data_IF_746177277480
#
_entry.id   IF_746177277480
#
_cell.length_a   1.000
_cell.length_b   1.000
_cell.length_c   1.000
_cell.angle_alpha   90.00
_cell.angle_beta   90.00
_cell.angle_gamma   90.00
#
_symmetry.space_group_name_H-M   'P 1'
#
loop_
_entity.id
_entity.type
_entity.pdbx_description
1 polymer ?
#
# COMPACT_ATOMS: atom_id res chain seq x y z
N UNK A 1 5.87 21.43 -9.77
CA UNK A 1 5.27 20.42 -8.45
C UNK A 1 5.07 20.56 -7.51
N UNK A 2 5.78 21.22 -6.93
CA UNK A 2 5.79 21.11 -5.13
C UNK A 2 4.38 21.63 -4.50
N UNK A 3 3.91 22.68 -5.32
CA UNK A 3 3.04 23.39 -5.13
C UNK A 3 1.91 22.60 -5.23
N UNK A 4 1.48 21.77 -5.94
CA UNK A 4 0.40 21.10 -6.24
C UNK A 4 0.70 19.95 -5.43
N UNK A 5 1.69 19.21 -5.44
CA UNK A 5 1.44 18.28 -4.14
C UNK A 5 1.04 19.03 -2.74
N UNK A 6 1.83 19.79 -2.52
CA UNK A 6 1.79 20.34 -1.33
C UNK A 6 -0.07 20.61 -0.83
N UNK A 7 -0.37 21.20 -1.53
CA UNK A 7 -2.30 21.29 -2.03
C UNK A 7 -2.99 19.72 -2.03
N UNK A 8 -2.57 18.98 -2.63
CA UNK A 8 -2.94 17.56 -2.43
C UNK A 8 -2.78 16.81 -1.19
N UNK A 9 -1.72 16.96 -0.52
CA UNK A 9 -1.27 16.68 0.97
C UNK A 9 -2.12 17.23 1.95
N UNK A 10 -2.33 18.47 1.98
CA UNK A 10 -3.30 18.77 2.54
C UNK A 10 -4.50 18.53 2.46
N UNK A 11 -5.17 18.19 1.25
CA UNK A 11 -6.54 17.64 1.35
C UNK A 11 -6.44 16.62 1.93
N UNK A 12 -5.64 15.76 1.75
CA UNK A 12 -5.71 14.41 2.48
C UNK A 12 -5.30 14.38 4.16
N UNK A 13 -4.67 15.33 4.65
CA UNK A 13 -4.77 15.51 5.93
C UNK A 13 -5.89 16.23 6.66
N UNK A 14 -6.76 16.40 5.93
CA UNK A 14 -7.99 17.02 6.13
C UNK A 14 -9.49 15.91 5.78
N UNK A 15 -9.03 14.26 5.42
CA UNK A 15 -9.93 13.71 4.71
C UNK A 15 -9.65 12.05 5.64
N UNK A 16 -10.82 10.95 5.25
CA UNK A 16 -10.62 9.84 6.26
C UNK A 16 -9.19 9.25 5.66
N UNK A 17 -8.55 9.72 4.59
CA UNK A 17 -7.12 8.72 4.18
C UNK A 17 -6.66 8.69 5.68
N UNK A 18 -6.10 10.11 6.86
CA UNK A 18 -5.38 10.06 7.58
C UNK A 18 -5.89 8.86 8.92
N UNK A 19 -6.98 9.08 8.82
CA UNK A 19 -7.72 7.80 9.64
C UNK A 19 -7.14 6.35 8.95
N UNK A 20 -7.42 6.33 8.19
CA UNK A 20 -7.06 4.79 7.39
C UNK A 20 -5.42 4.74 8.08
N UNK A 21 -4.63 5.80 7.57
CA UNK A 21 -3.29 5.89 7.48
C UNK A 21 -2.80 5.17 8.90
N UNK A 22 -3.76 5.45 9.55
CA UNK A 22 -3.26 5.24 11.23
C UNK A 22 -3.59 3.91 11.37
N UNK A 23 -5.01 3.80 11.12
CA UNK A 23 -5.98 2.75 11.17
C UNK A 23 -5.53 0.99 11.20
N UNK A 24 -5.06 1.35 9.97
CA UNK A 24 -4.55 0.01 9.11
C UNK A 24 -3.48 -0.45 9.83
N UNK A 25 -2.49 -0.05 9.70
CA UNK A 25 -0.76 -0.25 10.94
C UNK A 25 -1.01 -0.68 12.18
N UNK A 26 -1.89 -0.17 12.42
CA UNK A 26 -2.40 0.25 13.93
C UNK A 26 -3.09 -1.66 14.66
N UNK A 27 -3.79 -2.02 13.18
CA UNK A 27 -4.46 -3.26 13.24
C UNK A 27 -3.94 -4.53 13.59
N UNK A 28 -2.61 -4.25 12.85
CA UNK A 28 -1.42 -5.65 12.59
C UNK A 28 -0.84 -5.28 14.18
N UNK A 29 -0.44 -3.99 14.53
CA UNK A 29 0.26 -3.91 15.67
C UNK A 29 -0.70 -4.99 16.62
N UNK A 30 -1.67 -4.41 16.69
CA UNK A 30 -2.88 -4.55 17.83
C UNK A 30 -3.09 -6.53 17.72
N UNK A 31 -2.98 -6.67 16.56
CA UNK A 31 -3.18 -8.32 16.09
C UNK A 31 -2.17 -8.89 16.91
N UNK A 32 -0.83 -8.70 16.55
CA UNK A 32 0.47 -9.18 16.73
C UNK A 32 0.67 -9.17 17.75
N UNK A 33 0.72 -8.09 19.11
CA UNK A 33 0.39 -7.74 20.40
C UNK A 33 -0.52 -8.92 20.66
N UNK A 34 -1.42 -9.45 20.95
CA UNK A 34 -2.72 -9.98 21.29
C UNK A 34 -1.99 -11.51 20.88
N UNK A 35 -2.00 -11.88 19.96
CA UNK A 35 -0.84 -13.08 19.18
C UNK A 35 0.16 -13.60 19.93
N UNK A 36 1.15 -12.73 20.57
CA UNK A 36 2.26 -12.89 21.06
C UNK A 36 1.81 -13.31 22.84
N UNK A 37 0.98 -12.56 23.07
CA UNK A 37 0.35 -12.93 24.64
C UNK A 37 -0.26 -14.53 24.70
N UNK A 38 -0.55 -15.01 23.04
CA UNK A 38 -1.26 -16.53 23.55
C UNK A 38 -0.17 -17.30 23.58
N UNK A 39 0.81 -17.28 22.91
CA UNK A 39 2.12 -17.97 22.65
C UNK A 39 2.66 -18.47 24.23
N UNK A 40 3.07 -19.42 24.36
CA UNK A 40 3.66 -19.88 25.52
C UNK A 40 5.53 -20.22 25.52
N UNK A 41 5.92 -19.74 24.13
CA UNK A 41 7.40 -19.92 23.73
C UNK A 41 7.78 -18.11 22.99
N UNK A 42 9.34 -18.08 22.73
CA UNK A 42 9.94 -16.76 22.62
C UNK A 42 9.79 -17.35 21.15
N UNK A 43 9.52 -15.84 20.46
CA UNK A 43 9.43 -15.82 18.64
C UNK A 43 10.64 -14.92 18.73
N UNK A 44 11.71 -15.13 17.19
CA UNK A 44 12.89 -14.44 16.91
C UNK A 44 12.15 -12.73 15.95
N UNK A 45 12.80 -11.75 16.67
CA UNK A 45 12.43 -10.57 16.02
C UNK A 45 12.44 -10.93 14.78
N UNK A 46 12.64 -11.08 14.20
CA UNK A 46 12.95 -11.25 12.44
C UNK A 46 11.45 -11.98 12.23
N UNK A 47 11.16 -13.05 12.79
CA UNK A 47 9.84 -13.80 12.34
C UNK A 47 8.85 -12.83 12.79
N UNK A 48 9.17 -12.29 13.80
CA UNK A 48 7.50 -11.34 14.29
C UNK A 48 7.19 -10.11 13.62
N UNK A 49 8.09 -9.50 12.80
CA UNK A 49 8.42 -8.40 12.24
C UNK A 49 8.37 -8.95 10.50
N UNK A 50 8.77 -10.00 10.03
CA UNK A 50 8.45 -10.53 8.45
C UNK A 50 7.27 -11.16 8.99
N UNK A 51 6.78 -11.40 9.82
CA UNK A 51 5.50 -12.01 9.97
C UNK A 51 3.86 -10.81 9.65
N UNK A 52 4.48 -9.51 10.09
CA UNK A 52 3.53 -8.43 10.28
C UNK A 52 3.73 -7.84 9.14
N UNK A 53 5.25 -7.92 8.33
CA UNK A 53 5.32 -7.18 6.88
C UNK A 53 4.46 -8.49 5.78
N UNK A 54 4.10 -9.69 6.37
CA UNK A 54 3.37 -10.38 5.50
C UNK A 54 1.70 -10.42 5.29
N UNK A 55 1.56 -9.91 6.65
CA UNK A 55 0.10 -9.66 6.22
C UNK A 55 -0.15 -8.29 6.01
N UNK A 56 0.80 -7.45 6.26
CA UNK A 56 0.39 -6.08 5.38
C UNK A 56 0.59 -6.55 4.02
N UNK A 57 2.32 -6.77 3.53
CA UNK A 57 1.98 -6.90 1.77
C UNK A 57 0.63 -7.73 0.96
N UNK A 58 0.13 -9.06 1.95
CA UNK A 58 -0.67 -9.86 1.36
C UNK A 58 -2.30 -9.13 1.35
N UNK A 59 -2.53 -8.63 2.29
CA UNK A 59 -4.20 -7.87 2.39
C UNK A 59 -4.27 -6.53 2.85
N UNK A 60 -3.46 -5.84 3.89
CA UNK A 60 -3.74 -4.47 4.52
C UNK A 60 -3.28 -3.75 3.50
N UNK A 61 -1.78 -3.91 2.75
CA UNK A 61 -1.22 -2.47 1.63
C UNK A 61 -2.43 -2.70 0.61
N UNK A 62 -2.91 -4.31 -0.33
CA UNK A 62 -3.75 -3.55 -1.32
C UNK A 62 -4.95 -2.89 -0.68
N UNK A 63 -6.01 -3.49 0.31
CA UNK A 63 -6.80 -2.76 0.35
C UNK A 63 -7.04 -1.46 1.26
N UNK A 64 -5.46 -1.02 1.67
CA UNK A 64 -5.29 0.36 1.82
C UNK A 64 -4.98 1.14 0.65
N UNK A 65 -4.34 0.41 -0.47
CA UNK A 65 -4.26 0.99 -1.71
C UNK A 65 -5.79 1.43 -2.77
N UNK A 66 -6.42 0.34 -2.43
CA UNK A 66 -7.61 0.70 -2.85
C UNK A 66 -8.72 1.42 -2.23
N UNK A 67 -8.47 1.48 -0.91
CA UNK A 67 -9.45 2.59 -0.49
C UNK A 67 -8.56 4.27 -0.58
N UNK A 68 -7.14 4.63 -0.74
CA UNK A 68 -6.66 5.71 -0.19
C UNK A 68 -6.91 6.22 -1.98
N UNK A 69 -6.94 4.85 -3.18
CA UNK A 69 -7.59 5.63 -4.58
C UNK A 69 -8.90 6.51 -4.90
N UNK A 70 -9.23 5.58 -4.29
CA UNK A 70 -11.15 5.68 -3.89
C UNK A 70 -11.38 6.85 -3.12
N UNK A 71 -10.62 7.45 -2.46
CA UNK A 71 -10.54 8.56 -1.68
C UNK A 71 -10.20 9.74 -2.38
N UNK A 72 -8.70 9.53 -2.74
CA UNK A 72 -8.36 10.46 -4.01
C UNK A 72 -9.14 11.18 -5.14
N UNK A 73 -9.97 10.25 -5.48
CA UNK A 73 -10.82 10.14 -6.82
C UNK A 73 -12.16 11.18 -6.46
N UNK A 74 -12.62 10.20 -5.04
CA UNK A 74 -13.94 11.17 -4.63
C UNK A 74 -13.73 12.54 -4.33
N UNK A 75 -12.22 13.07 -3.46
CA UNK A 75 -12.38 14.07 -3.13
C UNK A 75 -12.93 15.01 -4.36
N UNK A 76 -12.58 14.67 -5.43
CA UNK A 76 -12.46 15.75 -6.84
C UNK A 76 -13.78 15.30 -7.39
N UNK A 77 -14.29 13.79 -7.55
CA UNK A 77 -15.74 13.35 -7.98
C UNK A 77 -16.67 13.77 -7.48
N UNK A 78 -16.72 13.85 -6.08
CA UNK A 78 -18.04 14.17 -5.20
C UNK A 78 -18.24 15.73 -5.46
N UNK A 79 -17.25 16.73 -5.63
CA UNK A 79 -17.77 18.24 -5.42
C UNK A 79 -18.15 18.43 -6.89
N UNK A 80 -17.76 18.01 -7.65
CA UNK A 80 -17.65 18.23 -8.79
C UNK A 80 -16.18 19.62 -9.42
N UNK A 81 -15.45 19.23 -8.80
CA UNK A 81 -14.06 19.84 -8.71
C UNK A 81 -13.18 19.55 -9.40
N UNK A 82 -13.37 18.84 -10.72
CA UNK A 82 -12.58 18.79 -12.07
C UNK A 82 -12.82 20.10 -13.01
N UNK A 83 -13.92 20.61 -13.09
CA UNK A 83 -13.84 21.99 -14.04
C UNK A 83 -12.88 23.01 -13.22
N UNK A 84 -13.25 22.98 -11.79
CA UNK A 84 -12.40 23.88 -11.15
C UNK A 84 -10.22 23.98 -11.84
N UNK A 85 -10.19 22.47 -11.29
CA UNK A 85 -9.15 22.20 -11.72
C UNK A 85 -8.85 22.12 -13.28
N UNK A 86 -9.28 21.91 -14.49
CA UNK A 86 -8.68 22.50 -15.72
C UNK A 86 -8.68 23.57 -15.57
N UNK A 87 -9.50 24.47 -15.05
CA UNK A 87 -9.21 26.05 -15.07
C UNK A 87 -7.84 26.37 -14.61
N UNK A 88 -7.29 25.73 -14.09
CA UNK A 88 -5.87 26.10 -13.44
C UNK A 88 -5.29 26.61 -14.62
N UNK A 89 -4.01 27.49 -14.69
CA UNK A 89 -2.89 27.71 -15.25
C UNK A 89 -1.73 26.36 -15.01
N UNK A 90 -2.37 24.65 -15.00
CA UNK A 90 -0.94 24.07 -14.43
C UNK A 90 -1.18 23.03 -15.56
N UNK A 91 -0.55 22.41 -15.98
CA UNK A 91 -0.26 21.53 -17.09
C UNK A 91 -1.14 20.21 -16.61
N UNK A 92 -2.13 18.91 -16.90
CA UNK A 92 -2.91 18.40 -16.20
C UNK A 92 -2.05 17.21 -15.63
N UNK A 93 -1.51 16.78 -16.60
CA UNK A 93 -0.23 15.28 -16.41
C UNK A 93 -0.21 15.77 -14.74
N UNK A 94 0.24 17.17 -14.21
CA UNK A 94 1.02 17.23 -12.77
C UNK A 94 -0.40 17.10 -11.88
N UNK A 95 -1.37 17.46 -12.29
CA UNK A 95 -2.34 17.29 -10.97
C UNK A 95 -2.39 15.33 -10.69
N UNK A 96 -2.54 14.49 -11.58
CA UNK A 96 -2.51 13.73 -11.38
C UNK A 96 -1.23 12.64 -10.94
N UNK A 97 -0.40 13.38 -11.40
CA UNK A 97 1.12 12.76 -11.36
C UNK A 97 1.16 13.11 -9.70
N UNK A 98 0.57 14.59 -9.24
CA UNK A 98 0.77 14.90 -7.72
C UNK A 98 -0.51 13.55 -7.10
N UNK A 99 -0.91 13.47 -7.28
CA UNK A 99 -1.90 12.12 -6.71
C UNK A 99 -1.46 10.96 -6.46
N UNK A 100 -0.93 10.51 -8.15
CA UNK A 100 -0.35 9.04 -7.76
C UNK A 100 1.11 9.56 -6.80
N UNK A 101 1.94 10.66 -6.35
CA UNK A 101 3.22 10.33 -5.48
C UNK A 101 2.27 10.47 -4.12
N UNK A 102 0.76 11.30 -4.24
CA UNK A 102 0.38 11.28 -2.79
C UNK A 102 -0.07 9.89 -2.32
N UNK A 103 -0.56 9.16 -3.13
CA UNK A 103 -0.84 7.51 -2.61
C UNK A 103 0.40 6.54 -2.08
N UNK A 104 1.51 6.93 -3.58
CA UNK A 104 2.65 6.15 -3.28
C UNK A 104 3.77 6.28 -1.92
N UNK A 105 3.35 7.90 -1.53
CA UNK A 105 4.03 8.24 -0.31
C UNK A 105 3.34 8.00 1.05
N UNK A 106 1.74 7.78 1.04
CA UNK A 106 0.83 7.87 1.99
C UNK A 106 1.64 5.94 2.11
N UNK A 107 1.42 5.05 1.05
CA UNK A 107 1.41 4.17 1.46
C UNK A 107 3.04 3.34 1.88
N UNK A 108 3.84 4.10 1.59
CA UNK A 108 5.25 3.92 2.33
C UNK A 108 5.07 4.60 3.63
N UNK A 109 4.75 5.73 3.90
CA UNK A 109 4.60 5.57 5.32
C UNK A 109 3.89 5.18 6.53
N UNK A 110 2.60 4.57 5.91
CA UNK A 110 2.13 3.19 6.35
C UNK A 110 2.87 2.28 6.10
N UNK A 111 3.68 1.98 5.26
CA UNK A 111 4.62 0.59 5.49
C UNK A 111 5.39 1.10 6.27
N UNK A 112 6.16 1.80 6.42
CA UNK A 112 7.17 2.74 7.66
C UNK A 112 6.16 2.36 9.21
N UNK A 113 5.28 3.19 8.98
CA UNK A 113 4.48 2.64 10.31
C UNK A 113 4.36 1.53 11.28
N UNK A 114 3.94 0.46 9.86
CA UNK A 114 3.59 -0.62 10.31
C UNK A 114 4.62 -1.62 11.27
N UNK A 115 5.86 -1.53 10.33
CA UNK A 115 6.94 -1.78 11.24
C UNK A 115 7.57 -0.97 12.49
N UNK A 116 6.80 0.27 12.48
CA UNK A 116 7.13 0.70 13.76
C UNK A 116 6.18 0.53 14.87
N UNK A 117 5.65 0.59 14.86
CA UNK A 117 3.87 -0.17 15.73
C UNK A 117 4.20 -1.66 15.79
N UNK A 118 4.55 -2.59 14.51
CA UNK A 118 4.67 -3.90 14.99
C UNK A 118 5.98 -3.86 16.06
N UNK A 119 6.92 -3.42 15.97
CA UNK A 119 8.20 -3.47 17.25
C UNK A 119 8.05 -2.78 18.65
N UNK A 120 6.72 -1.92 18.53
CA UNK A 120 6.34 -1.40 19.51
C UNK A 120 5.50 -2.28 20.20
N UNK A 121 4.59 -3.26 19.62
CA UNK A 121 3.51 -4.30 20.07
C UNK A 121 4.22 -5.53 20.35
N UNK A 122 5.23 -5.66 19.60
CA UNK A 122 6.48 -6.75 20.27
C UNK A 122 6.94 -6.76 21.30
N UNK A 123 7.83 -5.24 21.79
CA UNK A 123 8.22 -4.60 23.17
C UNK A 123 7.33 -4.78 24.21
N UNK A 124 5.80 -4.17 24.15
CA UNK A 124 4.72 -4.49 25.12
C UNK A 124 4.21 -5.68 25.39
N UNK A 125 4.71 -6.60 24.15
CA UNK A 125 3.59 -8.23 24.73
C UNK A 125 5.19 -8.59 25.93
N UNK A 126 6.40 -8.72 25.45
CA UNK A 126 7.78 -8.88 26.24
C UNK A 126 7.74 -8.56 27.45
N UNK A 127 7.17 -7.33 27.77
CA UNK A 127 6.83 -6.48 29.16
C UNK A 127 6.43 -7.03 29.70
N UNK A 128 4.87 -7.10 29.42
CA UNK A 128 3.88 -7.54 29.76
C UNK A 128 3.92 -9.30 30.00
N UNK A 129 4.20 -9.90 29.04
CA UNK A 129 5.12 -11.47 29.51
C UNK A 129 6.47 -12.01 29.00
N UNK A 130 7.28 -11.82 30.37
CA UNK A 130 8.52 -12.28 29.86
C UNK A 130 8.55 -13.51 29.07
N UNK A 131 7.74 -13.99 29.25
CA UNK A 131 7.89 -15.63 28.64
C UNK A 131 8.14 -15.72 26.96
N UNK A 132 7.54 -14.74 26.03
CA UNK A 132 7.30 -14.32 25.21
C UNK A 132 8.25 -13.67 24.67
N UNK A 133 9.60 -13.18 25.27
CA UNK A 133 10.62 -12.31 25.08
C UNK A 133 11.05 -12.81 24.04
N UNK A 134 11.16 -11.59 22.84
CA UNK A 134 11.95 -11.99 21.57
C UNK A 134 13.15 -12.29 21.61
N UNK A 135 13.67 -13.35 20.93
CA UNK A 135 15.03 -13.70 20.62
C UNK A 135 15.56 -12.87 19.00
N UNK A 136 17.10 -12.75 19.79
CA UNK A 136 17.73 -12.23 18.93
C UNK A 136 17.79 -10.51 18.64
N UNK A 137 18.71 -10.15 17.82
CA UNK A 137 18.94 -9.21 16.94
C UNK A 137 18.23 -8.36 16.03
N UNK A 138 16.94 -7.74 15.62
CA UNK A 138 16.74 -7.75 14.03
C UNK A 138 17.33 -6.62 13.75
N UNK A 139 17.71 -7.33 11.79
CA UNK A 139 18.56 -6.37 11.24
C UNK A 139 17.60 -5.68 10.26
N UNK A 140 17.74 -4.83 10.82
CA UNK A 140 17.07 -3.07 10.86
C UNK A 140 17.12 -2.63 8.82
N UNK A 141 18.39 -3.05 8.61
CA UNK A 141 18.56 -2.28 7.14
C UNK A 141 17.99 -3.13 6.76
N UNK A 142 17.66 -4.83 6.71
CA UNK A 142 17.40 -5.75 5.90
C UNK A 142 16.01 -5.55 5.52
N UNK A 143 15.35 -5.45 6.90
CA UNK A 143 13.91 -5.13 7.00
C UNK A 143 13.09 -3.70 6.32
N UNK A 144 14.00 -2.45 6.41
CA UNK A 144 13.97 -1.44 5.87
C UNK A 144 13.87 -1.99 3.90
N UNK A 145 15.00 -2.51 3.44
CA UNK A 145 15.23 -2.77 2.37
C UNK A 145 13.89 -3.79 1.60
N UNK A 146 12.91 -4.62 2.30
CA UNK A 146 12.24 -5.69 2.58
C UNK A 146 11.21 -5.07 2.13
N UNK A 147 10.80 -3.99 2.97
CA UNK A 147 9.49 -2.70 2.98
C UNK A 147 9.44 -1.85 1.73
N UNK A 148 10.62 -1.34 1.37
CA UNK A 148 10.82 -0.53 0.67
C UNK A 148 10.65 -1.65 -0.85
N UNK A 149 11.24 -2.98 -1.31
CA UNK A 149 10.90 -3.89 -2.15
C UNK A 149 8.96 -4.10 -2.21
N UNK A 150 8.76 -4.43 -1.30
CA UNK A 150 7.16 -4.60 -0.85
C UNK A 150 6.06 -3.30 -1.31
N UNK A 151 6.85 -1.73 -1.48
CA UNK A 151 6.14 -0.64 -1.93
C UNK A 151 6.73 -0.74 -3.67
N UNK A 152 7.35 -1.04 -3.46
CA UNK A 152 8.35 -1.21 -5.20
C UNK A 152 7.36 -2.33 -6.05
N UNK A 153 7.47 -3.28 -5.34
CA UNK A 153 6.48 -4.11 -6.29
C UNK A 153 5.06 -4.12 -6.20
N UNK A 154 4.34 -3.18 -5.44
CA UNK A 154 3.34 -2.75 -4.95
C UNK A 154 2.63 -1.51 -6.75
N UNK A 155 3.94 -1.43 -6.71
CA UNK A 155 3.05 -0.06 -8.03
C UNK A 155 2.63 -0.34 -9.31
N UNK A 156 2.55 -1.60 -9.62
CA UNK A 156 1.68 -1.81 -10.59
C UNK A 156 0.45 -2.19 -10.23
N UNK A 157 -0.30 -2.61 -8.84
CA UNK A 157 -1.44 -2.44 -8.06
C UNK A 157 -2.04 -1.00 -8.26
N UNK A 158 -1.30 -0.37 -7.62
CA UNK A 158 -1.27 1.05 -7.53
C UNK A 158 -1.80 2.37 -8.26
N UNK A 159 -0.97 1.27 -9.46
CA UNK A 159 -1.18 2.17 -11.10
C UNK A 159 -2.48 1.80 -11.43
N UNK A 160 -3.00 0.51 -11.65
CA UNK A 160 -4.26 -0.42 -11.87
C UNK A 160 -5.18 0.68 -10.86
N UNK A 161 -5.30 0.51 -9.28
CA UNK A 161 -6.07 0.97 -8.59
C UNK A 161 -6.69 2.88 -8.54
N UNK A 162 -5.30 3.38 -9.15
CA UNK A 162 -5.37 4.77 -9.38
C UNK A 162 -6.17 4.87 -10.44
N UNK A 163 -6.07 4.57 -11.55
CA UNK A 163 -6.35 4.21 -13.01
C UNK A 163 -7.77 4.31 -12.92
N UNK A 164 -7.95 3.18 -12.45
CA UNK A 164 -9.76 3.09 -12.27
C UNK A 164 -10.50 3.65 -11.23
N UNK A 165 -10.16 4.27 -10.45
CA UNK A 165 -10.72 5.38 -9.43
C UNK A 165 -11.08 6.48 -10.05
N UNK A 166 -9.56 7.19 -10.84
CA UNK A 166 -9.61 8.39 -11.53
C UNK A 166 -10.51 8.35 -12.94
N UNK A 167 -10.73 6.89 -13.26
CA UNK A 167 -11.46 7.21 -14.53
C UNK A 167 -12.72 6.98 -14.52
N UNK A 168 -13.47 6.43 -13.62
CA UNK A 168 -14.99 6.19 -13.09
C UNK A 168 -15.42 7.47 -12.03
N UNK A 169 -16.26 8.27 -12.43
CA UNK A 169 -16.71 9.19 -11.78
C UNK A 169 -17.57 8.27 -10.47
N UNK A 170 -18.40 6.98 -10.29
CA UNK A 170 -18.36 6.46 -9.07
C UNK A 170 -17.02 5.59 -8.64
N UNK A 171 -17.66 5.21 -7.71
CA UNK A 171 -16.31 4.41 -6.43
C UNK A 171 -16.19 3.20 -6.92
N UNK A 172 -17.65 2.24 -7.03
CA UNK A 172 -18.01 1.33 -7.28
C UNK A 172 -16.75 0.66 -7.94
N UNK A 173 -16.74 0.36 -9.36
CA UNK A 173 -15.05 0.26 -10.05
C UNK A 173 -14.06 0.06 -8.96
N UNK A 174 -13.44 1.29 -8.48
CA UNK A 174 -12.34 1.08 -7.78
C UNK A 174 -12.21 -0.02 -6.62
N UNK A 175 -13.08 -0.11 -5.99
CA UNK A 175 -13.62 -1.20 -4.86
C UNK A 175 -13.98 -2.62 -4.95
N UNK A 176 -14.48 -2.64 -6.66
CA UNK A 176 -14.76 -4.04 -7.07
C UNK A 176 -13.64 -4.59 -7.09
N UNK A 177 -12.52 -3.59 -7.72
CA UNK A 177 -11.64 -4.63 -8.75
C UNK A 177 -10.23 -4.41 -7.19
N UNK A 178 -10.77 -3.46 -6.16
CA UNK A 178 -9.80 -3.54 -5.02
C UNK A 178 -9.68 -4.68 -4.18
N UNK A 179 -11.23 -4.87 -3.59
CA UNK A 179 -11.41 -6.40 -3.05
C UNK A 179 -11.41 -7.37 -3.58
N UNK A 180 -12.34 -7.36 -4.48
CA UNK A 180 -12.32 -8.56 -5.68
C UNK A 180 -10.63 -9.22 -6.14
N UNK A 181 -9.58 -7.84 -6.22
CA UNK A 181 -8.32 -8.37 -6.73
C UNK A 181 -7.70 -9.23 -5.32
N UNK A 182 -8.13 -8.63 -3.73
CA UNK A 182 -7.65 -8.94 -3.23
C UNK A 182 -7.69 -10.03 -2.46
N UNK A 183 -9.11 -10.64 -2.50
CA UNK A 183 -9.76 -11.95 -2.20
C UNK A 183 -9.53 -13.07 -3.01
N UNK A 184 -9.49 -13.14 -4.64
CA UNK A 184 -8.95 -13.57 -5.46
C UNK A 184 -7.41 -13.82 -5.57
N UNK A 185 -6.88 -12.66 -4.73
CA UNK A 185 -5.09 -12.76 -4.41
C UNK A 185 -5.30 -14.24 -3.31
N UNK A 186 -5.88 -14.18 -2.52
CA UNK A 186 -6.18 -15.63 -1.66
C UNK A 186 -5.73 -16.76 -2.39
N UNK A 187 -6.91 -17.31 -3.35
CA UNK A 187 -6.93 -18.16 -4.17
C UNK A 187 -5.47 -18.23 -4.92
N UNK A 188 -4.93 -17.17 -5.51
CA UNK A 188 -3.82 -17.26 -6.92
C UNK A 188 -2.41 -17.59 -5.62
N UNK A 189 -2.41 -17.13 -3.88
CA UNK A 189 -1.42 -18.29 -3.60
C UNK A 189 -0.92 -19.32 -3.80
N UNK A 190 -1.97 -20.15 -3.99
CA UNK A 190 -1.93 -21.57 -4.57
C UNK A 190 -1.19 -22.06 -5.65
N UNK A 191 -1.34 -21.32 -6.70
CA UNK A 191 -0.68 -21.50 -8.00
C UNK A 191 0.28 -20.90 -8.21
N UNK A 192 1.47 -21.50 -8.67
CA UNK A 192 2.91 -21.18 -9.07
C UNK A 192 2.52 -20.05 -10.72
N UNK A 193 2.15 -19.66 -10.91
CA UNK A 193 1.44 -18.47 -11.92
C UNK A 193 0.83 -17.26 -11.07
N UNK A 194 0.16 -17.13 -9.84
CA UNK A 194 -0.02 -16.40 -8.78
C UNK A 194 1.01 -15.10 -8.71
N UNK A 195 2.35 -15.56 -8.78
CA UNK A 195 3.40 -14.24 -8.83
C UNK A 195 3.29 -13.33 -10.26
N UNK A 196 2.17 -13.42 -11.47
CA UNK A 196 2.31 -12.68 -12.11
C UNK A 196 0.73 -11.77 -12.03
N UNK A 197 0.53 -12.34 -10.75
CA UNK A 197 -0.91 -11.71 -10.27
C UNK A 197 -0.47 -10.15 -9.47
N UNK A 198 -0.85 -8.78 -9.88
CA UNK A 198 -0.45 -7.40 -9.47
C UNK A 198 -0.73 -7.81 -7.66
N UNK A 199 -1.88 -8.37 -7.15
CA UNK A 199 -2.28 -8.26 -5.64
C UNK A 199 -1.36 -9.44 -4.93
N UNK A 200 -0.65 -10.36 -5.89
CA UNK A 200 0.23 -11.02 -5.40
C UNK A 200 1.84 -10.70 -5.05
N UNK A 201 1.68 -9.52 -6.29
CA UNK A 201 3.30 -9.11 -6.25
C UNK A 201 4.10 -8.44 -4.73
N UNK A 202 3.34 -7.71 -4.10
CA UNK A 202 4.24 -7.72 -2.96
C UNK A 202 4.55 -8.31 -1.94
N UNK A 203 3.47 -9.71 -1.41
CA UNK A 203 3.79 -10.57 -0.67
C UNK A 203 4.91 -11.63 -1.71
N UNK A 204 5.06 -11.60 -2.75
CA UNK A 204 6.00 -12.26 -3.13
C UNK A 204 7.70 -11.75 -3.00
N UNK A 205 7.40 -10.21 -2.15
CA UNK A 205 8.87 -10.12 -1.44
C UNK A 205 9.51 -10.88 -0.39
N UNK A 206 9.11 -11.53 0.13
CA UNK A 206 8.92 -12.96 0.95
C UNK A 206 9.26 -13.98 0.82
N UNK A 207 9.07 -14.19 -0.85
CA UNK A 207 9.20 -15.66 -1.14
C UNK A 207 10.46 -16.02 -0.54
N UNK A 208 10.45 -17.49 -0.80
CA UNK A 208 11.95 -18.08 -0.74
C UNK A 208 12.48 -18.41 -1.88
N UNK A 209 11.99 -18.50 -3.60
CA UNK A 209 12.25 -18.55 -4.23
C UNK A 209 12.60 -17.41 -4.97
N UNK A 210 13.58 -17.20 -5.56
CA UNK A 210 14.88 -15.83 -5.51
C UNK A 210 13.83 -15.54 -7.26
N UNK A 211 13.25 -16.64 -7.72
CA UNK A 211 12.57 -16.22 -9.09
C UNK A 211 11.07 -15.59 -9.06
N UNK A 212 10.81 -16.07 -7.78
CA UNK A 212 9.08 -14.76 -7.88
C UNK A 212 10.04 -13.77 -7.38
N UNK A 213 10.88 -13.07 -6.47
CA UNK A 213 11.48 -11.95 -6.56
C UNK A 213 11.42 -10.92 -7.18
N UNK A 214 12.12 -11.86 -8.52
CA UNK A 214 12.58 -10.90 -9.34
C UNK A 214 11.99 -10.86 -10.61
N UNK A 215 10.64 -11.77 -10.43
CA UNK A 215 9.10 -11.57 -11.06
C UNK A 215 8.48 -10.45 -10.93
N UNK A 216 8.26 -10.28 -9.62
CA UNK A 216 7.19 -9.80 -8.61
C UNK A 216 8.24 -7.98 -8.55
N UNK A 217 9.16 -7.72 -8.55
CA UNK A 217 9.98 -6.62 -8.68
C UNK A 217 10.24 -6.55 -10.36
N UNK A 218 10.32 -7.13 -11.62
CA UNK A 218 10.18 -6.00 -12.66
C UNK A 218 8.73 -6.02 -13.17
N UNK A 219 8.28 -7.10 -12.96
CA UNK A 219 6.87 -7.04 -13.35
C UNK A 219 5.73 -5.82 -12.47
N UNK A 220 6.01 -5.95 -10.92
CA UNK A 220 5.15 -4.90 -9.77
C UNK A 220 5.74 -3.69 -9.84
N UNK A 221 7.67 -3.33 -9.87
CA UNK A 221 8.15 -2.28 -10.27
C UNK A 221 8.39 -1.11 -11.30
N UNK A 222 8.91 -2.30 -12.38
CA UNK A 222 9.13 -2.12 -13.50
C UNK A 222 8.21 -1.32 -14.13
N UNK A 223 7.19 -2.24 -14.40
CA UNK A 223 6.15 -2.30 -15.75
C UNK A 223 5.08 -1.46 -14.42
N UNK A 224 5.06 -1.81 -13.26
CA UNK A 224 4.17 -0.86 -12.72
C UNK A 224 4.40 0.63 -12.61
N UNK A 225 5.75 0.82 -12.90
CA UNK A 225 6.20 2.30 -13.42
C UNK A 225 5.67 2.54 -14.56
N UNK A 226 6.01 1.88 -15.57
CA UNK A 226 5.00 2.24 -17.15
C UNK A 226 3.69 2.61 -16.80
N UNK A 227 3.08 1.56 -16.36
CA UNK A 227 1.69 1.54 -16.43
C UNK A 227 1.33 2.77 -15.63
N UNK A 228 1.99 2.67 -14.73
CA UNK A 228 1.71 4.67 -13.66
C UNK A 228 1.70 5.37 -14.56
N UNK A 229 2.59 5.52 -15.46
CA UNK A 229 3.24 7.16 -16.58
C UNK A 229 2.22 7.19 -17.66
N UNK A 230 1.97 6.01 -18.09
CA UNK A 230 0.74 5.53 -18.98
C UNK A 230 -0.54 6.00 -18.36
N UNK A 231 -1.00 5.40 -17.50
CA UNK A 231 -2.26 5.84 -16.83
C UNK A 231 -2.22 7.56 -16.55
N UNK A 232 -1.27 8.06 -16.29
CA UNK A 232 -1.07 9.85 -15.90
C UNK A 232 -1.48 11.07 -17.21
N UNK A 233 -0.82 10.17 -18.39
CA UNK A 233 -0.55 10.83 -19.49
C UNK A 233 -1.98 10.51 -20.03
N UNK A 234 -2.27 9.08 -20.12
CA UNK A 234 -4.16 8.91 -20.74
C UNK A 234 -4.55 9.88 -20.13
N UNK A 235 -5.21 9.74 -19.13
CA UNK A 235 -5.86 10.35 -17.98
C UNK A 235 -5.53 12.40 -18.29
N UNK A 236 -4.78 12.80 -18.21
CA UNK A 236 -4.35 14.25 -18.90
C UNK A 236 -4.90 14.57 -20.09
N UNK A 237 -4.79 13.93 -20.92
CA UNK A 237 -5.44 13.96 -22.37
C UNK A 237 -7.05 13.74 -22.80
N UNK A 238 -7.58 13.38 -21.69
CA UNK A 238 -8.82 12.62 -21.62
C UNK A 238 -9.71 13.65 -21.50
N UNK A 239 -11.07 14.25 -21.89
CA UNK A 239 -11.90 15.28 -20.95
C UNK A 239 -12.79 14.14 -20.15
N UNK A 240 -12.41 13.93 -19.04
CA UNK A 240 -14.04 13.76 -18.26
C UNK A 240 -14.92 14.01 -18.33
N UNK A 241 -16.08 13.29 -18.88
CA UNK A 241 -17.45 13.47 -19.07
C UNK A 241 -18.21 13.44 -17.64
#
# INVERSE_FOLDING_TARGET
MFAVLSVELRKLNRSLAVVLALAAPSLIAIFMFFNLLRGDRPTSWEACLQGATGVWAFFMLPMSATALTALVAHMEHGPRAWDHLRALPVPRWRIYAAKALCVIALLAAMTGLNLLLTWGAVSAAAAVKPAVSPTGSPDLARLVLLNGKVILAATLLIALQLWTALRFASFVPALALGIGGTFFSVVATAAKQGVFFPWQMPINMLAKEGWRVDTALILGGGLGLVVLILAVVYLARREVL
#
